data_IF_378266331979
#
_entry.id   IF_378266331979
#
_cell.length_a   1.000
_cell.length_b   1.000
_cell.length_c   1.000
_cell.angle_alpha   90.00
_cell.angle_beta   90.00
_cell.angle_gamma   90.00
#
_symmetry.space_group_name_H-M   'P 1'
#
loop_
_entity.id
_entity.type
_entity.pdbx_description
1 polymer ?
#
# COMPACT_ATOMS: atom_id res chain seq x y z
N UNK A 1 -21.57 -14.12 30.18
CA UNK A 1 -22.68 -12.93 30.51
C UNK A 1 -21.07 -12.31 29.65
N UNK A 2 -21.13 -11.79 28.25
CA UNK A 2 -19.86 -10.93 28.04
C UNK A 2 -20.47 -10.32 26.81
N UNK A 3 -19.71 -9.03 26.53
CA UNK A 3 -19.58 -8.06 25.89
C UNK A 3 -20.73 -6.94 25.17
N UNK A 4 -21.81 -7.76 25.04
CA UNK A 4 -22.73 -7.27 23.89
C UNK A 4 -24.47 -7.04 24.96
N UNK A 5 -24.34 -7.25 26.33
CA UNK A 5 -25.31 -7.24 27.37
C UNK A 5 -25.45 -5.67 27.21
N UNK A 6 -26.96 -5.18 27.22
CA UNK A 6 -27.37 -4.12 27.72
C UNK A 6 -27.64 -3.58 29.52
N UNK A 7 -26.97 -2.83 29.58
CA UNK A 7 -26.65 -2.67 31.37
C UNK A 7 -28.08 -1.78 31.53
N UNK A 8 -28.31 -0.61 30.79
CA UNK A 8 -29.67 -0.41 31.20
C UNK A 8 -30.27 0.55 29.72
N UNK A 9 -31.55 0.57 29.90
CA UNK A 9 -32.12 1.38 28.91
C UNK A 9 -32.62 2.43 29.80
N UNK A 10 -33.15 3.75 29.07
CA UNK A 10 -33.42 5.01 29.77
C UNK A 10 -33.98 5.82 28.11
N UNK A 11 -35.12 6.31 28.50
CA UNK A 11 -36.22 6.66 27.48
C UNK A 11 -36.69 8.23 28.17
N UNK A 12 -36.57 9.46 27.84
CA UNK A 12 -36.99 10.73 27.68
C UNK A 12 -37.74 11.44 26.67
N UNK A 13 -38.66 12.21 27.11
CA UNK A 13 -39.40 13.24 26.36
C UNK A 13 -38.09 14.24 25.69
N UNK A 14 -37.18 14.42 26.41
CA UNK A 14 -36.16 15.66 26.79
C UNK A 14 -35.25 15.16 25.60
N UNK A 15 -34.85 16.54 25.25
CA UNK A 15 -33.73 16.38 24.43
C UNK A 15 -32.74 16.05 24.94
N UNK A 16 -31.94 14.98 25.35
CA UNK A 16 -30.30 15.08 26.11
C UNK A 16 -30.04 15.76 27.31
N UNK A 17 -30.50 14.67 28.17
CA UNK A 17 -30.08 15.17 29.92
C UNK A 17 -28.75 14.65 29.75
N UNK A 18 -27.97 15.78 30.21
CA UNK A 18 -26.44 15.96 30.28
C UNK A 18 -25.87 15.08 30.91
N UNK A 19 -26.37 15.10 32.56
CA UNK A 19 -25.68 13.95 33.48
C UNK A 19 -25.40 12.79 33.31
N UNK A 20 -26.33 11.94 32.09
CA UNK A 20 -26.56 10.79 32.05
C UNK A 20 -25.21 10.04 30.68
N UNK A 21 -24.24 10.73 30.91
CA UNK A 21 -23.00 10.22 30.46
C UNK A 21 -23.20 9.61 28.94
N UNK A 22 -22.52 8.87 28.76
CA UNK A 22 -22.01 8.10 27.54
C UNK A 22 -23.22 7.14 26.70
N UNK A 23 -24.79 7.05 27.47
CA UNK A 23 -25.36 6.33 27.60
C UNK A 23 -26.78 6.41 26.03
N UNK A 24 -26.82 5.25 25.62
CA UNK A 24 -27.51 5.39 24.28
C UNK A 24 -29.08 5.68 24.43
N UNK A 25 -29.35 7.17 23.78
CA UNK A 25 -30.70 7.97 23.99
C UNK A 25 -31.06 7.95 22.95
N UNK A 26 -32.68 7.56 22.83
CA UNK A 26 -33.58 7.84 21.75
C UNK A 26 -34.59 9.34 21.95
N UNK A 27 -34.73 10.33 21.28
CA UNK A 27 -35.67 11.21 21.20
C UNK A 27 -36.81 10.37 21.31
N UNK A 28 -38.18 10.81 22.08
CA UNK A 28 -39.70 10.69 22.31
C UNK A 28 -40.01 11.65 21.36
N UNK A 29 -41.41 11.21 21.19
CA UNK A 29 -41.96 12.68 20.50
C UNK A 29 -43.98 11.98 20.88
N UNK A 30 -44.80 12.87 20.54
CA UNK A 30 -45.99 12.48 20.64
C UNK A 30 -46.89 12.64 19.70
N UNK A 31 -47.43 11.41 19.04
CA UNK A 31 -48.28 11.51 17.77
C UNK A 31 -49.68 10.80 18.28
N UNK A 32 -50.52 12.13 18.73
CA UNK A 32 -51.48 11.72 19.31
C UNK A 32 -51.78 10.92 20.54
N UNK A 33 -52.17 9.94 21.06
CA UNK A 33 -51.90 9.00 22.26
C UNK A 33 -50.79 8.24 22.25
N UNK A 34 -50.03 8.27 21.58
CA UNK A 34 -49.16 7.59 21.42
C UNK A 34 -47.75 7.94 21.14
N UNK A 35 -46.68 7.62 22.06
CA UNK A 35 -45.35 7.74 22.00
C UNK A 35 -44.85 6.84 20.82
N UNK A 36 -43.93 7.65 19.74
CA UNK A 36 -43.08 7.86 18.52
C UNK A 36 -41.50 7.71 19.51
N UNK A 37 -40.25 7.09 19.03
CA UNK A 37 -39.18 7.12 18.75
C UNK A 37 -39.03 7.16 17.58
N UNK A 38 -38.13 8.92 17.82
CA UNK A 38 -37.64 9.37 16.72
C UNK A 38 -36.16 9.17 16.58
N UNK A 39 -35.37 9.25 15.49
CA UNK A 39 -33.62 8.54 15.19
C UNK A 39 -33.98 7.63 16.33
N UNK A 40 -34.45 6.74 16.37
CA UNK A 40 -34.46 4.79 17.35
C UNK A 40 -33.24 4.63 17.12
N UNK A 41 -32.49 4.41 16.01
CA UNK A 41 -31.27 3.43 15.84
C UNK A 41 -30.24 4.30 14.68
N UNK A 42 -29.54 3.92 14.28
CA UNK A 42 -28.50 4.29 13.22
C UNK A 42 -27.94 2.99 12.69
N UNK A 43 -28.42 3.37 11.16
CA UNK A 43 -27.90 2.17 10.53
C UNK A 43 -26.74 2.29 9.44
N UNK A 44 -25.76 1.64 9.94
CA UNK A 44 -24.19 1.51 8.74
C UNK A 44 -24.89 1.50 7.60
N UNK A 45 -24.20 2.18 6.28
CA UNK A 45 -24.82 2.58 5.17
C UNK A 45 -23.25 1.92 4.35
N UNK A 46 -22.18 1.89 4.91
CA UNK A 46 -21.12 1.55 4.29
C UNK A 46 -20.18 2.55 4.03
N UNK A 47 -21.10 3.89 3.74
CA UNK A 47 -20.19 5.46 4.01
C UNK A 47 -19.68 5.90 5.29
N UNK A 48 -21.31 5.87 5.88
CA UNK A 48 -21.32 6.57 7.42
C UNK A 48 -22.48 6.10 7.86
N UNK A 49 -23.02 6.39 9.10
CA UNK A 49 -23.94 6.21 9.67
C UNK A 49 -24.96 7.15 9.64
N UNK A 50 -26.40 6.39 9.44
CA UNK A 50 -27.56 6.82 8.77
C UNK A 50 -28.49 7.12 9.71
N UNK A 51 -29.66 7.95 10.32
CA UNK A 51 -30.86 7.41 11.10
C UNK A 51 -31.77 6.45 10.41
N UNK A 52 -32.27 5.49 11.34
CA UNK A 52 -33.40 4.70 10.79
C UNK A 52 -34.73 5.49 10.98
N UNK A 53 -35.64 5.32 10.27
CA UNK A 53 -37.11 5.84 10.59
C UNK A 53 -37.81 5.69 11.58
N UNK A 54 -38.42 6.52 12.37
CA UNK A 54 -39.25 6.69 13.65
C UNK A 54 -39.98 5.46 13.41
N UNK A 55 -40.30 4.81 14.57
CA UNK A 55 -41.10 3.43 15.04
C UNK A 55 -41.82 4.11 16.19
N UNK A 56 -43.08 3.07 16.18
CA UNK A 56 -43.85 2.72 17.96
C UNK A 56 -42.58 2.73 19.00
N UNK A 57 -43.04 2.89 20.20
CA UNK A 57 -41.77 3.20 21.06
C UNK A 57 -42.24 1.79 21.73
N UNK A 58 -43.27 0.83 21.55
CA UNK A 58 -43.77 -0.44 21.91
C UNK A 58 -42.45 -1.19 20.78
N UNK A 59 -42.91 -1.12 19.92
CA UNK A 59 -41.56 -1.89 18.72
C UNK A 59 -40.28 -1.49 18.88
N UNK A 60 -39.73 -0.26 19.16
CA UNK A 60 -38.51 -0.20 19.69
C UNK A 60 -38.02 -1.02 20.83
N UNK A 61 -39.37 -0.44 21.82
CA UNK A 61 -39.00 -1.44 23.37
C UNK A 61 -38.72 -3.23 22.93
N UNK A 62 -39.48 -3.51 22.28
CA UNK A 62 -39.93 -5.46 21.88
C UNK A 62 -38.38 -5.16 21.57
N UNK A 63 -37.85 -4.94 20.18
CA UNK A 63 -36.57 -5.05 19.57
C UNK A 63 -35.20 -4.79 20.69
N UNK A 64 -35.17 -3.86 21.44
CA UNK A 64 -34.20 -3.70 22.00
C UNK A 64 -33.92 -4.58 23.33
N UNK A 65 -35.64 -5.27 23.80
CA UNK A 65 -35.40 -6.25 24.78
C UNK A 65 -34.78 -8.14 24.12
N UNK A 66 -35.55 -7.77 23.04
CA UNK A 66 -35.26 -9.13 22.08
C UNK A 66 -33.97 -9.62 21.53
N UNK A 67 -32.67 -8.33 22.19
CA UNK A 67 -31.43 -8.53 21.72
C UNK A 67 -31.50 -8.51 20.06
N UNK A 68 -32.06 -7.48 19.07
CA UNK A 68 -31.90 -7.33 18.35
C UNK A 68 -31.09 -6.02 18.32
N UNK A 69 -31.10 -5.54 19.43
CA UNK A 69 -29.91 -4.32 18.77
C UNK A 69 -28.89 -4.28 19.84
N UNK A 70 -28.00 -3.18 20.08
CA UNK A 70 -27.05 -3.43 20.87
C UNK A 70 -26.59 -1.86 20.93
N UNK A 71 -25.70 -1.32 21.85
CA UNK A 71 -25.13 -0.41 22.10
C UNK A 71 -23.67 -0.08 21.23
N UNK A 72 -23.67 0.55 20.51
CA UNK A 72 -22.44 0.90 19.98
C UNK A 72 -21.53 2.42 19.66
N UNK A 73 -20.65 2.26 20.16
CA UNK A 73 -19.31 3.63 19.71
C UNK A 73 -19.12 3.32 18.28
N UNK A 74 -19.54 4.33 17.40
CA UNK A 74 -19.45 4.98 15.83
C UNK A 74 -17.50 5.22 16.06
N UNK A 75 -16.76 4.51 14.84
CA UNK A 75 -15.92 4.99 14.76
C UNK A 75 -15.61 5.85 13.39
N UNK A 76 -16.39 5.58 12.78
CA UNK A 76 -16.85 6.55 11.95
C UNK A 76 -18.08 7.89 11.80
N UNK A 77 -17.97 8.88 11.52
CA UNK A 77 -18.57 10.05 12.36
C UNK A 77 -19.94 9.77 11.53
N UNK A 78 -21.38 10.11 12.09
CA UNK A 78 -22.24 10.10 11.62
C UNK A 78 -22.53 10.99 10.72
N UNK A 79 -23.37 10.92 9.33
CA UNK A 79 -24.14 11.97 8.82
C UNK A 79 -25.07 12.51 9.51
N UNK A 80 -25.01 13.75 10.12
CA UNK A 80 -26.48 14.23 10.40
C UNK A 80 -26.55 13.77 11.53
N UNK A 81 -26.48 14.29 12.60
CA UNK A 81 -27.17 14.66 13.90
C UNK A 81 -26.09 15.90 14.21
N UNK A 82 -26.58 17.28 14.66
CA UNK A 82 -26.66 18.79 15.00
C UNK A 82 -25.31 18.59 16.05
N UNK A 83 -25.14 17.14 17.12
CA UNK A 83 -24.47 16.58 18.14
C UNK A 83 -23.73 15.32 17.59
N UNK A 84 -22.33 14.51 17.44
CA UNK A 84 -21.85 13.68 17.28
C UNK A 84 -22.10 12.87 18.40
N UNK A 85 -23.30 11.78 18.19
CA UNK A 85 -23.69 10.98 19.51
C UNK A 85 -22.54 10.01 19.75
N UNK A 86 -21.93 9.55 20.52
CA UNK A 86 -20.38 8.82 21.18
C UNK A 86 -21.01 7.54 21.42
N UNK A 87 -22.50 7.07 21.36
CA UNK A 87 -22.78 5.77 21.56
C UNK A 87 -24.53 5.43 20.55
N UNK A 88 -24.80 4.62 20.21
CA UNK A 88 -26.05 4.38 19.31
C UNK A 88 -26.85 3.72 19.22
N UNK A 89 -27.93 3.19 19.16
CA UNK A 89 -28.85 2.15 19.19
C UNK A 89 -28.12 1.51 17.57
N UNK A 90 -27.84 0.30 17.76
CA UNK A 90 -27.56 -0.49 16.23
C UNK A 90 -28.01 -1.87 16.12
N UNK A 91 -28.12 -2.55 14.83
CA UNK A 91 -28.22 -3.78 14.34
C UNK A 91 -27.07 -4.45 14.66
N UNK A 92 -26.75 -5.47 15.15
CA UNK A 92 -25.42 -5.77 15.47
C UNK A 92 -24.55 -6.30 14.09
N UNK A 93 -25.07 -6.40 12.82
CA UNK A 93 -24.64 -6.65 11.70
C UNK A 93 -24.20 -5.62 11.00
N UNK A 94 -24.99 -3.88 11.51
CA UNK A 94 -23.87 -2.66 11.25
C UNK A 94 -22.54 -2.42 11.91
N UNK A 95 -22.63 -3.09 12.92
CA UNK A 95 -21.08 -3.18 13.22
C UNK A 95 -20.11 -4.04 12.84
N UNK A 96 -20.80 -5.08 12.58
CA UNK A 96 -20.00 -6.05 11.56
C UNK A 96 -19.11 -5.39 9.93
N UNK A 97 -20.37 -4.50 9.55
CA UNK A 97 -20.40 -3.76 8.39
C UNK A 97 -19.11 -3.23 9.03
N UNK A 98 -19.34 -2.10 9.53
CA UNK A 98 -17.81 -0.99 9.83
C UNK A 98 -16.94 -1.74 10.33
N UNK A 99 -16.55 -2.45 10.86
CA UNK A 99 -15.80 -3.37 11.43
C UNK A 99 -14.55 -3.88 10.14
N UNK A 100 -15.60 -4.30 9.19
CA UNK A 100 -15.36 -5.04 7.65
C UNK A 100 -14.60 -3.77 6.73
N UNK A 101 -15.11 -2.59 6.78
CA UNK A 101 -14.85 -1.29 5.81
C UNK A 101 -13.38 -0.93 6.50
N UNK A 102 -13.42 -0.78 7.72
CA UNK A 102 -12.27 -0.43 8.62
C UNK A 102 -10.92 -1.26 8.33
N UNK A 103 -11.07 -2.69 8.34
CA UNK A 103 -10.19 -3.54 7.96
C UNK A 103 -9.61 -3.00 6.22
N UNK A 104 -10.84 -3.13 5.38
CA UNK A 104 -10.01 -2.94 4.00
C UNK A 104 -9.59 -1.47 4.01
N UNK A 105 -9.58 -0.45 4.72
CA UNK A 105 -9.49 0.70 4.27
C UNK A 105 -8.35 0.73 5.19
N UNK A 106 -7.57 0.20 6.12
CA UNK A 106 -6.37 0.03 6.82
C UNK A 106 -5.20 -1.40 5.81
N UNK A 107 -6.14 -2.32 5.19
CA UNK A 107 -5.38 -3.00 4.30
C UNK A 107 -5.00 -2.11 2.98
N UNK A 108 -5.51 -1.10 2.91
CA UNK A 108 -5.26 -0.53 1.51
C UNK A 108 -4.08 0.93 1.90
N UNK A 109 -4.40 1.05 3.17
CA UNK A 109 -3.17 2.33 3.95
C UNK A 109 -1.68 1.58 3.34
N UNK A 110 -1.88 0.06 4.39
CA UNK A 110 -0.57 -0.55 4.67
C UNK A 110 -0.25 -0.87 2.90
N UNK A 111 -0.76 -1.28 2.18
CA UNK A 111 -0.41 -1.35 0.70
C UNK A 111 0.27 0.08 0.19
N UNK A 112 -0.51 1.27 0.58
CA UNK A 112 0.22 2.37 -0.32
C UNK A 112 1.64 2.30 0.49
N UNK A 113 1.87 2.37 2.06
CA UNK A 113 2.67 2.79 2.91
C UNK A 113 4.23 1.91 2.31
N UNK A 114 3.76 1.07 2.05
CA UNK A 114 5.02 -0.06 1.24
C UNK A 114 5.41 0.40 -0.18
N UNK A 115 4.25 0.44 -0.91
CA UNK A 115 4.27 1.29 -2.17
C UNK A 115 5.17 2.55 -2.37
N UNK A 116 5.03 3.33 -1.08
CA UNK A 116 5.83 4.42 -1.37
C UNK A 116 7.35 4.34 -0.33
N UNK A 117 7.41 3.46 0.13
CA UNK A 117 8.38 2.93 0.97
C UNK A 117 9.70 2.48 -0.06
N UNK A 118 9.03 1.21 -1.01
CA UNK A 118 9.84 0.91 -1.77
C UNK A 118 9.84 1.88 -3.32
N UNK A 119 9.17 2.88 -3.41
CA UNK A 119 9.45 4.37 -4.23
C UNK A 119 10.58 5.22 -3.60
N UNK A 120 10.48 4.92 -2.58
CA UNK A 120 11.59 5.91 -1.82
C UNK A 120 12.97 4.88 -2.31
N UNK A 121 12.99 3.96 -1.63
CA UNK A 121 14.27 3.27 -1.68
C UNK A 121 14.73 2.62 -3.49
N UNK A 122 13.81 2.88 -4.28
CA UNK A 122 13.99 2.94 -5.79
C UNK A 122 15.26 4.08 -5.66
N UNK A 123 14.51 5.91 -5.39
CA UNK A 123 14.77 6.97 -5.84
C UNK A 123 16.64 6.83 -5.36
N UNK A 124 16.42 6.37 -3.54
CA UNK A 124 17.48 6.19 -2.91
C UNK A 124 19.02 5.48 -3.90
N UNK A 125 18.61 3.85 -4.11
CA UNK A 125 19.14 3.52 -5.43
C UNK A 125 19.44 4.18 -6.44
N UNK A 126 18.82 5.27 -7.39
CA UNK A 126 19.21 5.77 -8.83
C UNK A 126 20.07 6.95 -7.84
N UNK A 127 19.54 7.39 -6.83
CA UNK A 127 20.62 7.95 -6.61
C UNK A 127 22.08 8.25 -6.42
N UNK A 128 22.78 6.83 -5.43
CA UNK A 128 23.42 6.34 -5.19
C UNK A 128 24.38 5.93 -6.44
N UNK A 129 23.40 5.21 -7.33
CA UNK A 129 23.51 4.61 -8.72
C UNK A 129 24.20 6.51 -9.53
N UNK A 130 23.78 7.58 -9.56
CA UNK A 130 24.14 8.86 -10.36
C UNK A 130 25.67 8.75 -9.73
N UNK A 131 25.44 9.06 -7.94
CA UNK A 131 26.79 9.72 -7.49
C UNK A 131 27.97 7.96 -7.74
N UNK A 132 27.82 7.21 -8.30
CA UNK A 132 28.92 6.21 -8.46
C UNK A 132 29.45 6.24 -10.02
N UNK A 133 28.48 6.86 -10.42
CA UNK A 133 28.38 6.81 -12.36
C UNK A 133 29.48 8.12 -12.19
N UNK A 134 28.98 9.25 -11.54
CA UNK A 134 29.70 10.47 -11.26
C UNK A 134 31.66 9.97 -10.47
N UNK A 135 31.62 9.50 -9.58
CA UNK A 135 33.09 8.92 -9.74
C UNK A 135 33.58 8.31 -10.54
N UNK A 136 33.24 7.14 -11.46
CA UNK A 136 33.68 6.33 -12.01
C UNK A 136 34.14 7.58 -13.66
N UNK A 137 33.33 8.73 -13.68
CA UNK A 137 33.48 9.91 -15.06
C UNK A 137 34.85 10.38 -14.60
N UNK A 138 35.74 10.03 -13.39
CA UNK A 138 36.76 10.95 -13.00
C UNK A 138 38.06 9.48 -13.59
N UNK A 139 37.62 8.31 -13.96
CA UNK A 139 38.75 7.27 -14.30
C UNK A 139 39.56 7.90 -15.14
N UNK A 140 40.75 7.83 -15.47
CA UNK A 140 41.43 8.07 -16.27
C UNK A 140 41.88 6.72 -17.61
N UNK A 141 41.34 5.26 -16.64
CA UNK A 141 41.31 3.99 -18.68
C UNK A 141 39.82 3.80 -18.91
N UNK A 142 38.79 5.04 -18.62
CA UNK A 142 37.73 5.35 -19.18
C UNK A 142 37.46 4.87 -20.76
N UNK A 143 38.36 5.45 -21.27
CA UNK A 143 38.36 5.40 -23.25
C UNK A 143 38.79 4.21 -23.66
N UNK A 144 39.44 3.42 -22.76
CA UNK A 144 40.25 2.04 -23.07
C UNK A 144 38.96 0.77 -23.02
N UNK A 145 37.92 1.30 -21.93
CA UNK A 145 37.27 0.54 -21.30
C UNK A 145 36.07 0.54 -22.37
N UNK A 146 35.21 1.47 -22.84
CA UNK A 146 34.28 1.75 -23.46
C UNK A 146 34.77 1.47 -24.97
N UNK A 147 35.93 1.25 -25.65
CA UNK A 147 35.99 0.94 -26.66
C UNK A 147 36.34 -0.19 -26.72
N UNK A 148 36.67 -1.47 -25.74
CA UNK A 148 36.92 -2.92 -25.83
C UNK A 148 35.18 -3.22 -25.49
N UNK A 149 34.18 -2.51 -25.09
CA UNK A 149 32.99 -2.88 -24.49
C UNK A 149 32.41 -3.00 -25.97
N UNK A 150 32.44 -1.79 -26.75
CA UNK A 150 31.63 -1.79 -27.89
C UNK A 150 32.04 -2.84 -28.80
N UNK A 151 33.13 -3.54 -28.70
CA UNK A 151 33.26 -4.55 -29.65
C UNK A 151 32.75 -6.01 -29.42
N UNK A 152 32.02 -5.55 -28.36
CA UNK A 152 31.07 -7.22 -27.96
C UNK A 152 29.98 -7.53 -28.95
N UNK A 153 30.16 -9.06 -28.85
CA UNK A 153 28.76 -9.07 -30.25
C UNK A 153 27.56 -8.58 -29.31
N UNK A 154 26.33 -8.38 -30.49
CA UNK A 154 25.34 -7.66 -30.19
C UNK A 154 25.09 -6.77 -29.72
N UNK A 155 26.34 -5.88 -29.11
CA UNK A 155 26.11 -4.60 -28.62
C UNK A 155 25.76 -3.41 -29.36
N UNK A 156 25.62 -3.57 -30.50
CA UNK A 156 25.61 -2.20 -31.15
C UNK A 156 23.94 -2.43 -31.71
N UNK A 157 23.29 -3.80 -31.48
CA UNK A 157 22.33 -3.51 -32.03
C UNK A 157 21.30 -3.49 -30.30
N UNK A 158 21.68 -3.76 -29.49
CA UNK A 158 21.20 -3.27 -28.06
C UNK A 158 21.17 -2.22 -28.12
N UNK A 159 22.85 -1.23 -28.57
CA UNK A 159 22.53 0.23 -28.38
C UNK A 159 21.13 0.84 -29.21
N UNK A 160 21.29 -0.13 -30.52
CA UNK A 160 19.92 0.74 -31.30
C UNK A 160 18.73 0.36 -30.51
N UNK A 161 18.40 -0.64 -30.37
CA UNK A 161 17.19 -1.27 -29.60
C UNK A 161 16.83 -0.04 -28.56
N UNK A 162 17.76 0.05 -27.75
CA UNK A 162 17.77 0.64 -26.36
C UNK A 162 17.29 2.03 -26.54
N UNK A 163 18.24 2.89 -27.94
CA UNK A 163 17.80 4.18 -28.25
C UNK A 163 16.79 4.87 -29.04
N UNK A 164 16.12 3.56 -29.16
CA UNK A 164 14.56 3.50 -29.93
C UNK A 164 13.66 3.66 -28.69
N UNK A 165 13.98 2.82 -27.53
CA UNK A 165 13.14 2.31 -26.50
C UNK A 165 12.81 4.01 -25.82
N UNK A 166 14.19 4.76 -25.48
CA UNK A 166 13.91 5.84 -24.88
C UNK A 166 14.50 7.45 -25.66
N UNK A 167 13.98 6.86 -26.85
CA UNK A 167 14.30 8.47 -27.92
C UNK A 167 15.42 9.21 -27.72
N UNK A 168 16.44 8.68 -27.19
CA UNK A 168 17.89 9.38 -26.89
C UNK A 168 19.11 8.38 -27.59
N UNK A 169 20.22 9.30 -27.59
CA UNK A 169 21.09 8.40 -28.01
C UNK A 169 21.65 8.01 -27.32
N UNK A 170 21.83 6.76 -27.23
CA UNK A 170 22.43 5.30 -26.53
C UNK A 170 24.23 5.23 -26.75
N UNK A 171 24.96 5.37 -25.71
CA UNK A 171 26.65 4.51 -25.62
C UNK A 171 26.77 3.70 -24.24
N UNK A 172 27.81 3.08 -24.98
CA UNK A 172 27.96 2.04 -23.70
C UNK A 172 28.72 3.00 -22.63
N UNK A 173 28.35 2.91 -21.42
CA UNK A 173 28.79 3.24 -20.19
C UNK A 173 30.05 2.72 -19.71
N UNK A 174 30.34 3.12 -18.73
CA UNK A 174 31.56 3.22 -17.79
C UNK A 174 31.54 2.21 -16.58
N UNK A 175 31.58 0.61 -16.65
CA UNK A 175 32.40 -0.33 -16.41
C UNK A 175 32.02 -1.58 -17.00
N UNK A 176 33.37 -1.83 -16.98
CA UNK A 176 33.48 -3.77 -17.26
C UNK A 176 33.61 -4.14 -15.98
N UNK A 177 33.10 -4.96 -15.62
CA UNK A 177 33.52 -5.45 -14.32
C UNK A 177 32.99 -4.30 -13.00
N UNK A 178 32.06 -3.62 -13.17
CA UNK A 178 31.36 -3.02 -11.58
C UNK A 178 30.29 -4.21 -11.05
N UNK A 179 30.79 -4.33 -9.76
CA UNK A 179 30.64 -5.66 -9.30
C UNK A 179 28.64 -5.25 -9.02
N UNK A 180 28.20 -3.76 -9.11
CA UNK A 180 27.07 -3.33 -8.94
C UNK A 180 25.83 -3.89 -10.45
N UNK A 181 26.67 -4.27 -11.62
CA UNK A 181 26.09 -4.20 -12.44
C UNK A 181 26.18 -5.87 -12.91
N UNK A 182 26.64 -6.45 -11.66
CA UNK A 182 26.99 -7.97 -12.75
C UNK A 182 28.04 -8.47 -13.24
N UNK A 183 29.11 -7.50 -13.87
CA UNK A 183 29.81 -7.19 -14.48
C UNK A 183 29.30 -7.57 -15.68
N UNK A 184 27.82 -6.79 -16.10
CA UNK A 184 26.93 -6.09 -17.14
C UNK A 184 27.49 -4.97 -17.30
N UNK A 185 26.91 -4.27 -18.60
CA UNK A 185 27.82 -2.99 -19.69
C UNK A 185 26.55 -1.87 -19.13
N UNK A 186 26.51 -1.34 -18.49
CA UNK A 186 25.45 -0.36 -18.50
C UNK A 186 25.42 0.53 -19.99
N UNK A 187 24.32 0.95 -20.28
CA UNK A 187 23.82 1.45 -21.60
C UNK A 187 23.72 2.72 -21.08
N UNK A 188 24.52 4.00 -21.60
CA UNK A 188 23.63 5.43 -20.98
C UNK A 188 23.47 6.40 -22.15
N UNK A 189 23.03 7.41 -21.30
CA UNK A 189 22.33 8.42 -22.67
C UNK A 189 23.64 9.63 -22.75
N UNK A 190 23.61 10.60 -23.47
CA UNK A 190 24.61 12.10 -23.58
C UNK A 190 24.77 12.57 -22.29
N UNK A 191 23.69 12.12 -21.55
CA UNK A 191 23.98 12.79 -20.21
C UNK A 191 24.77 12.21 -19.07
N UNK A 192 25.07 10.82 -19.61
CA UNK A 192 25.35 9.67 -18.51
C UNK A 192 24.64 9.47 -17.56
N UNK A 193 23.31 9.31 -18.08
CA UNK A 193 21.96 8.87 -16.91
C UNK A 193 21.90 7.18 -17.54
N UNK A 194 22.15 6.52 -16.70
CA UNK A 194 21.62 4.83 -16.56
C UNK A 194 20.44 4.15 -17.02
N UNK A 195 20.35 3.91 -18.59
CA UNK A 195 19.26 3.44 -19.19
C UNK A 195 18.94 2.44 -18.95
N UNK A 196 20.04 0.95 -19.27
CA UNK A 196 19.65 0.21 -19.19
C UNK A 196 21.05 -0.97 -19.00
N UNK A 197 21.08 -2.50 -19.00
CA UNK A 197 22.46 -3.12 -18.46
C UNK A 197 22.27 -4.14 -19.48
N UNK A 198 23.48 -4.08 -19.98
CA UNK A 198 23.44 -5.18 -21.21
C UNK A 198 24.40 -6.12 -20.49
N UNK A 199 23.90 -7.60 -20.75
CA UNK A 199 24.94 -9.01 -20.20
C UNK A 199 24.71 -8.79 -19.05
N UNK A 200 24.41 -8.41 -17.90
CA UNK A 200 24.85 -8.63 -16.33
C UNK A 200 24.73 -10.13 -16.08
N UNK A 201 25.68 -10.90 -15.65
CA UNK A 201 25.77 -12.46 -14.96
C UNK A 201 26.72 -12.29 -13.63
N UNK A 202 25.53 -12.81 -12.80
CA UNK A 202 26.12 -13.12 -11.40
C UNK A 202 27.12 -13.96 -11.69
N UNK A 203 27.68 -13.89 -10.96
CA UNK A 203 28.91 -14.53 -10.78
C UNK A 203 28.25 -15.98 -10.60
N UNK A 204 28.89 -17.25 -10.67
CA UNK A 204 27.73 -18.69 -10.71
C UNK A 204 27.94 -19.13 -9.25
N UNK A 205 27.02 -19.03 -8.80
CA UNK A 205 26.38 -19.71 -7.30
C UNK A 205 25.69 -18.48 -6.27
N UNK A 206 26.40 -17.07 -6.64
CA UNK A 206 25.99 -15.60 -5.90
C UNK A 206 24.48 -15.67 -6.60
N UNK A 207 23.48 -14.45 -5.57
CA UNK A 207 22.51 -13.77 -5.59
C UNK A 207 22.64 -12.49 -6.88
N UNK A 208 21.97 -12.13 -7.49
CA UNK A 208 21.98 -10.89 -8.31
C UNK A 208 21.62 -9.90 -7.20
N UNK A 209 22.99 -9.45 -7.89
CA UNK A 209 23.30 -7.69 -6.85
C UNK A 209 21.64 -6.55 -6.44
N UNK A 210 21.62 -6.34 -5.02
CA UNK A 210 20.31 -5.94 -4.93
C UNK A 210 20.22 -4.69 -5.61
N UNK A 211 21.19 -3.72 -6.06
CA UNK A 211 21.22 -2.93 -6.72
C UNK A 211 20.29 -3.07 -7.99
N UNK A 212 20.75 -3.98 -8.88
CA UNK A 212 20.14 -4.03 -10.44
C UNK A 212 18.47 -4.69 -10.15
N UNK A 213 17.63 -5.38 -8.80
CA UNK A 213 16.48 -5.76 -8.78
C UNK A 213 15.54 -4.37 -8.10
N UNK A 214 16.68 -3.55 -7.64
CA UNK A 214 16.16 -2.40 -6.92
C UNK A 214 15.78 -1.42 -8.09
N UNK A 215 16.86 -1.25 -8.94
CA UNK A 215 16.57 -0.43 -10.11
C UNK A 215 15.54 -0.16 -11.10
N UNK A 216 15.17 -1.23 -11.24
CA UNK A 216 13.94 -1.65 -12.44
C UNK A 216 14.27 -1.32 -13.96
N UNK A 217 15.89 -1.61 -14.22
CA UNK A 217 16.13 -0.67 -15.38
C UNK A 217 16.03 -1.98 -16.14
N UNK A 218 15.98 -1.96 -17.70
CA UNK A 218 15.64 -2.82 -18.45
C UNK A 218 16.99 -3.83 -18.63
N UNK A 219 16.95 -5.00 -18.62
CA UNK A 219 18.16 -5.67 -18.87
C UNK A 219 18.01 -6.26 -20.25
N UNK A 220 19.22 -6.35 -21.13
CA UNK A 220 19.57 -6.84 -22.26
C UNK A 220 20.42 -7.76 -22.60
N UNK A 221 19.63 -8.97 -22.79
CA UNK A 221 20.80 -10.34 -23.32
C UNK A 221 21.16 -10.31 -24.76
N UNK A 222 22.10 -10.71 -24.21
CA UNK A 222 23.11 -11.16 -26.22
C UNK A 222 22.09 -12.57 -26.79
N UNK A 223 21.45 -13.34 -25.72
CA UNK A 223 21.30 -14.64 -25.86
C UNK A 223 19.76 -15.69 -24.89
N UNK A 224 18.71 -16.23 -24.95
CA UNK A 224 17.65 -16.41 -24.50
C UNK A 224 18.73 -17.06 -22.94
N UNK A 225 19.54 -18.40 -23.40
CA UNK A 225 20.25 -18.87 -22.29
C UNK A 225 20.92 -18.05 -21.32
N UNK A 226 21.19 -16.56 -21.30
CA UNK A 226 21.83 -15.78 -20.36
C UNK A 226 20.47 -15.29 -20.10
N UNK A 227 19.60 -14.93 -20.72
CA UNK A 227 18.43 -14.63 -19.81
C UNK A 227 17.72 -15.18 -18.73
N UNK A 228 17.37 -16.64 -19.32
CA UNK A 228 17.37 -17.68 -18.06
C UNK A 228 18.24 -17.53 -17.18
N UNK A 229 19.70 -17.83 -17.03
CA UNK A 229 20.42 -18.00 -16.20
C UNK A 229 20.07 -16.70 -15.18
N UNK A 230 20.32 -15.15 -15.72
CA UNK A 230 19.39 -14.11 -15.21
C UNK A 230 18.53 -14.50 -13.93
N UNK A 231 17.54 -14.83 -14.62
CA UNK A 231 16.31 -15.14 -14.05
C UNK A 231 16.17 -15.85 -12.83
N UNK A 232 16.80 -17.12 -12.75
CA UNK A 232 17.08 -17.91 -11.80
C UNK A 232 18.16 -17.47 -10.63
N UNK A 233 18.92 -16.60 -10.97
CA UNK A 233 19.62 -15.89 -9.85
C UNK A 233 18.76 -14.41 -9.30
N UNK A 234 18.12 -14.16 -10.17
CA UNK A 234 17.33 -13.13 -9.66
C UNK A 234 16.21 -13.33 -8.67
N UNK A 235 15.35 -15.11 -9.03
CA UNK A 235 14.83 -15.60 -8.06
C UNK A 235 15.18 -15.77 -6.79
N UNK A 236 16.43 -16.56 -6.91
CA UNK A 236 17.23 -16.85 -5.39
C UNK A 236 17.36 -15.59 -4.76
N UNK A 237 17.81 -14.70 -5.51
CA UNK A 237 18.11 -13.20 -4.76
C UNK A 237 17.15 -12.65 -4.12
N UNK A 238 15.56 -13.33 -4.85
CA UNK A 238 14.54 -12.10 -3.99
C UNK A 238 13.81 -13.22 -3.01
N UNK A 239 14.39 -14.15 -3.24
CA UNK A 239 13.96 -15.33 -2.00
C UNK A 239 14.74 -15.15 -0.77
N UNK A 240 16.09 -14.73 -0.82
CA UNK A 240 16.55 -14.64 -0.15
C UNK A 240 16.12 -13.26 1.47
N UNK A 241 15.96 -12.16 0.33
CA UNK A 241 15.20 -10.84 0.67
C UNK A 241 14.22 -11.50 1.06
N UNK A 242 12.99 -12.10 0.85
CA UNK A 242 11.85 -12.29 1.42
C UNK A 242 11.82 -12.90 3.29
N UNK A 243 13.49 -13.88 2.81
CA UNK A 243 13.60 -14.48 4.26
C UNK A 243 13.63 -13.70 5.35
N UNK A 244 15.02 -12.75 4.90
CA UNK A 244 15.40 -11.89 5.65
C UNK A 244 14.60 -10.65 6.13
N UNK A 245 13.45 -10.13 5.58
CA UNK A 245 12.24 -9.86 5.75
C UNK A 245 11.50 -10.40 7.15
N UNK A 246 11.09 -11.62 6.75
CA UNK A 246 10.56 -12.37 7.79
C UNK A 246 11.32 -12.59 9.18
N UNK A 247 12.65 -13.02 9.23
CA UNK A 247 13.57 -12.75 10.26
C UNK A 247 13.60 -11.29 10.66
N UNK A 248 13.15 -10.24 10.43
CA UNK A 248 13.49 -9.20 11.25
C UNK A 248 11.64 -8.36 11.48
N UNK A 249 10.74 -9.25 11.18
CA UNK A 249 9.69 -8.79 11.61
C UNK A 249 9.01 -9.83 12.85
N UNK A 250 10.32 -10.76 13.65
CA UNK A 250 9.85 -12.12 14.22
C UNK A 250 10.76 -11.30 15.53
#
# INVERSE_FOLDING_TARGET
MGAYGVRAYWFSDRTRVPWLGGVPSVRLIRQGESLVAVEPMARFTGACWAPEPSMPLAEFVGKVLTSRFVSHTPRTPPYHVGQPMPLLWVHPKCVLAEAKKLGEEEKKQRAAQEEQERAEERGYARRAAALAECTARSDPDREALARHSARLPGIQQVIAQTADMFLTRVTVGWSVGDSRYSSGIPLVNDHGNLLAVFDPLPLAGGPCPDFLLNVGLPMLFPTEERRERFEEHRATGERLRSRRALERDA
#
